data_IF_825584283201
#
_entry.id   IF_825584283201
#
_cell.length_a   1.000
_cell.length_b   1.000
_cell.length_c   1.000
_cell.angle_alpha   90.00
_cell.angle_beta   90.00
_cell.angle_gamma   90.00
#
_symmetry.space_group_name_H-M   'P 1'
#
loop_
_entity.id
_entity.type
_entity.pdbx_description
1 polymer ?
#
# COMPACT_ATOMS: atom_id res chain seq x y z
N UNK A 1 10.55 5.61 15.30
CA UNK A 1 9.87 5.76 14.15
C UNK A 1 8.40 5.04 14.45
N UNK A 2 7.22 6.17 14.96
CA UNK A 2 6.15 5.00 15.11
C UNK A 2 5.46 4.68 13.93
N UNK A 3 4.98 3.57 13.64
CA UNK A 3 4.35 2.86 12.21
C UNK A 3 3.63 3.95 11.47
N UNK A 4 2.73 4.91 11.94
CA UNK A 4 2.18 6.03 11.63
C UNK A 4 3.12 6.94 10.81
N UNK A 5 4.04 6.93 11.38
CA UNK A 5 5.51 7.78 10.66
C UNK A 5 5.73 7.19 9.96
N UNK A 6 6.32 6.36 9.46
CA UNK A 6 6.88 5.11 8.28
C UNK A 6 5.45 4.89 7.29
N UNK A 7 4.33 5.26 7.27
CA UNK A 7 3.07 5.31 6.38
C UNK A 7 3.27 6.27 5.80
N UNK A 8 3.15 7.80 6.79
CA UNK A 8 3.39 8.55 6.25
C UNK A 8 4.18 9.07 5.27
N UNK A 9 5.71 8.52 5.27
CA UNK A 9 6.98 8.73 4.68
C UNK A 9 6.74 8.18 3.21
N UNK A 10 6.34 6.85 3.72
CA UNK A 10 5.70 6.07 2.20
C UNK A 10 4.91 6.89 1.60
N UNK A 11 4.13 7.21 1.91
CA UNK A 11 2.72 8.31 0.97
C UNK A 11 3.50 9.21 0.92
N UNK A 12 3.93 9.83 0.85
CA UNK A 12 5.06 10.94 0.82
C UNK A 12 6.31 10.64 -0.81
N UNK A 13 6.60 9.54 -0.25
CA UNK A 13 7.52 9.35 -1.34
C UNK A 13 7.07 8.55 -2.87
N UNK A 14 5.68 8.05 -2.75
CA UNK A 14 4.82 7.59 -3.38
C UNK A 14 4.34 8.58 -4.60
N UNK A 15 4.91 10.00 -4.44
CA UNK A 15 4.43 11.39 -5.10
C UNK A 15 2.81 12.30 -4.12
N UNK A 16 2.84 11.86 -3.04
CA UNK A 16 1.76 12.53 -1.83
C UNK A 16 0.21 11.75 -1.98
N UNK A 17 -0.45 12.43 -1.32
CA UNK A 17 -2.17 11.99 -1.22
C UNK A 17 -2.65 11.82 -2.38
N UNK A 18 -2.31 12.44 -3.60
CA UNK A 18 -3.15 12.98 -4.34
C UNK A 18 -3.14 11.50 -5.62
N UNK A 19 -1.60 11.23 -5.89
CA UNK A 19 -0.99 10.66 -6.95
C UNK A 19 -1.38 8.94 -6.49
N UNK A 20 -0.93 8.89 -5.09
CA UNK A 20 -1.81 7.26 -4.58
C UNK A 20 -3.32 7.41 -3.91
N UNK A 21 -3.48 8.32 -4.09
CA UNK A 21 -5.31 8.27 -4.06
C UNK A 21 -5.94 8.04 -5.90
N UNK A 22 -5.02 8.26 -6.82
CA UNK A 22 -5.60 8.05 -8.55
C UNK A 22 -5.21 7.13 -8.57
N UNK A 23 -3.70 6.62 -8.66
CA UNK A 23 -3.44 5.53 -8.55
C UNK A 23 -4.00 3.97 -8.02
N UNK A 24 -4.54 3.92 -6.70
CA UNK A 24 -5.51 3.12 -6.01
C UNK A 24 -6.51 2.95 -6.75
N UNK A 25 -7.62 4.10 -7.05
CA UNK A 25 -8.81 4.28 -8.02
C UNK A 25 -8.49 3.61 -9.04
N UNK A 26 -7.44 3.81 -9.48
CA UNK A 26 -7.22 2.81 -11.21
C UNK A 26 -6.86 1.38 -11.06
N UNK A 27 -6.40 1.20 -9.65
CA UNK A 27 -5.61 -0.43 -9.61
C UNK A 27 -6.62 -1.20 -9.22
N UNK A 28 -7.52 -0.61 -8.17
CA UNK A 28 -8.31 -1.03 -7.98
C UNK A 28 -10.24 -0.98 -8.17
N UNK A 29 -10.43 -0.42 -8.82
CA UNK A 29 -11.53 0.62 -9.75
C UNK A 29 -12.81 0.94 -8.15
N UNK A 30 -12.09 0.92 -7.29
CA UNK A 30 -12.55 1.35 -6.00
C UNK A 30 -12.31 2.84 -5.70
N UNK A 31 -12.88 3.51 -5.51
CA UNK A 31 -13.03 5.44 -5.19
C UNK A 31 -12.20 5.25 -4.38
N UNK A 32 -11.05 6.09 -4.25
CA UNK A 32 -9.96 6.29 -3.21
C UNK A 32 -9.85 7.54 -3.63
N UNK A 33 -10.56 8.62 -2.39
CA UNK A 33 -10.61 10.05 -2.16
C UNK A 33 -8.68 10.41 -1.42
N UNK A 34 -8.61 11.10 -1.91
CA UNK A 34 -7.72 11.88 -1.71
C UNK A 34 -7.22 12.29 -0.30
N UNK A 35 -8.29 12.62 0.45
CA UNK A 35 -8.64 13.53 1.71
C UNK A 35 -8.77 11.89 2.69
N UNK A 36 -9.02 10.56 2.28
CA UNK A 36 -8.97 9.93 3.13
C UNK A 36 -7.52 9.62 2.77
N UNK A 37 -6.53 9.25 2.39
CA UNK A 37 -4.97 9.52 1.92
C UNK A 37 -4.61 10.28 2.80
N UNK A 38 -4.94 11.39 2.94
CA UNK A 38 -4.59 12.43 4.02
C UNK A 38 -4.83 11.83 5.31
N UNK A 39 -5.64 11.34 5.63
CA UNK A 39 -5.99 10.84 7.44
C UNK A 39 -5.25 9.22 7.04
N UNK A 40 -4.60 9.21 6.26
CA UNK A 40 -3.84 7.79 6.54
C UNK A 40 -2.69 8.32 7.00
N UNK A 41 -2.25 9.05 6.74
CA UNK A 41 -0.60 10.05 7.42
C UNK A 41 -0.84 10.39 8.85
N UNK A 42 -2.03 10.74 9.21
CA UNK A 42 -2.02 10.72 10.46
C UNK A 42 -2.55 9.18 11.30
N UNK A 43 -3.53 8.62 10.83
CA UNK A 43 -3.61 7.24 11.52
C UNK A 43 -3.24 5.93 11.07
N UNK A 44 -2.44 6.05 10.10
CA UNK A 44 -2.60 5.20 9.16
C UNK A 44 -3.28 4.53 7.64
N UNK A 45 -2.33 3.25 7.28
CA UNK A 45 -3.13 3.18 5.66
C UNK A 45 -3.86 2.20 6.46
N UNK A 46 -5.51 2.19 6.37
CA UNK A 46 -6.17 1.04 6.29
C UNK A 46 -5.94 -0.43 5.79
N UNK A 47 -6.06 -1.32 6.55
CA UNK A 47 -5.54 -2.74 5.99
C UNK A 47 -5.53 -3.37 4.70
N UNK A 48 -7.36 -2.65 4.13
CA UNK A 48 -7.42 -2.97 3.21
C UNK A 48 -6.92 -2.23 1.68
N UNK A 49 -6.33 -1.15 2.05
CA UNK A 49 -5.44 -0.87 1.36
C UNK A 49 -3.73 -1.20 1.23
N UNK A 50 -3.27 -1.39 2.49
CA UNK A 50 -1.93 -2.06 1.94
C UNK A 50 -1.42 -2.89 1.09
N UNK A 51 -2.05 -3.54 0.79
CA UNK A 51 -1.98 -4.39 -0.49
C UNK A 51 -1.37 -3.72 -1.59
N UNK A 52 -2.47 -2.74 -1.79
CA UNK A 52 -2.53 -2.06 -3.04
C UNK A 52 -1.23 -1.13 -2.95
N UNK A 53 -1.14 0.09 -1.96
CA UNK A 53 0.01 0.37 -1.75
C UNK A 53 1.46 0.26 -1.65
N UNK A 54 1.54 -1.56 -1.50
CA UNK A 54 2.84 -2.38 -1.32
C UNK A 54 3.28 -2.21 -3.34
N UNK A 55 1.92 -2.90 -3.99
CA UNK A 55 1.87 -2.77 -5.14
C UNK A 55 2.67 -1.77 -6.03
N UNK A 56 1.79 -0.82 -5.70
CA UNK A 56 2.51 0.96 -6.15
C UNK A 56 3.99 0.92 -5.69
N UNK A 57 3.90 0.38 -4.31
CA UNK A 57 5.82 0.95 -4.03
C UNK A 57 6.32 0.17 -5.25
N UNK A 58 6.26 -1.03 -4.90
CA UNK A 58 7.07 -2.01 -5.87
C UNK A 58 7.05 -1.69 -7.41
N UNK A 59 6.29 -1.35 -8.16
CA UNK A 59 6.12 -0.68 -9.15
C UNK A 59 6.70 0.80 -9.42
N UNK A 60 7.05 1.36 -8.37
CA UNK A 60 7.84 2.45 -8.44
C UNK A 60 9.30 2.52 -8.46
N UNK A 61 9.59 1.29 -7.68
CA UNK A 61 11.24 1.07 -7.12
C UNK A 61 11.38 1.86 -5.19
N UNK A 62 10.14 1.58 -5.33
CA UNK A 62 10.25 2.64 -3.46
C UNK A 62 10.46 1.26 -2.67
N UNK A 63 11.30 1.18 -1.40
CA UNK A 63 11.10 0.15 -0.32
C UNK A 63 9.75 0.28 0.57
N UNK A 64 9.00 -0.72 0.57
CA UNK A 64 7.90 -0.61 1.57
C UNK A 64 8.60 -0.94 3.12
N UNK A 65 8.11 -0.51 3.82
CA UNK A 65 8.55 -0.87 5.29
C UNK A 65 7.93 -2.48 6.04
N UNK A 66 9.04 -3.10 6.67
CA UNK A 66 8.56 -3.95 6.93
C UNK A 66 7.29 -4.58 7.75
N UNK A 67 6.92 -3.61 8.83
CA UNK A 67 5.97 -3.62 9.16
C UNK A 67 4.83 -3.00 8.56
N UNK A 68 4.82 -2.29 7.50
CA UNK A 68 3.47 -1.86 6.37
C UNK A 68 2.44 -2.90 6.43
N UNK A 69 3.00 -3.94 6.13
CA UNK A 69 2.22 -5.25 5.78
C UNK A 69 2.10 -6.28 6.80
N UNK A 70 0.83 -6.18 7.84
CA UNK A 70 1.04 -7.50 9.10
C UNK A 70 0.98 -8.37 8.46
N UNK A 71 2.08 -9.39 9.06
CA UNK A 71 2.64 -10.73 8.75
C UNK A 71 1.42 -11.68 8.12
N UNK A 72 0.41 -11.61 8.03
CA UNK A 72 -0.63 -12.74 8.09
C UNK A 72 -0.80 -12.55 6.61
N UNK A 73 -1.09 -11.09 5.75
CA UNK A 73 -0.95 -11.05 4.46
C UNK A 73 0.39 -11.23 3.48
N UNK A 74 1.15 -11.45 4.10
CA UNK A 74 2.82 -12.02 3.42
C UNK A 74 2.54 -13.01 3.24
N UNK A 75 2.10 -13.66 3.88
CA UNK A 75 1.55 -15.17 3.58
C UNK A 75 0.75 -15.69 2.23
N UNK A 76 -0.20 -14.52 2.49
CA UNK A 76 -1.59 -14.60 1.06
C UNK A 76 -0.65 -14.19 -0.31
N UNK A 77 0.20 -13.82 -0.27
CA UNK A 77 0.55 -13.30 -1.23
C UNK A 77 1.66 -14.46 -1.76
N UNK A 78 2.85 -14.85 -0.67
CA UNK A 78 4.00 -16.06 -0.91
C UNK A 78 2.66 -17.77 -1.46
N UNK A 79 1.15 -17.45 -1.08
CA UNK A 79 -0.03 -18.16 -1.66
C UNK A 79 -0.47 -18.56 -3.16
N UNK A 80 -0.96 -16.86 -3.35
CA UNK A 80 -1.18 -16.59 -4.41
C UNK A 80 -0.29 -16.85 -5.69
N UNK A 81 1.12 -15.98 -5.44
CA UNK A 81 2.48 -16.39 -6.69
C UNK A 81 2.99 -17.70 -6.28
N UNK A 82 2.46 -18.85 -5.40
CA UNK A 82 3.02 -20.03 -5.95
C UNK A 82 1.86 -21.25 -6.34
N UNK A 83 0.97 -20.35 -6.57
CA UNK A 83 -0.19 -20.89 -7.31
C UNK A 83 -0.13 -21.04 -9.01
N UNK A 84 0.59 -20.23 -9.17
CA UNK A 84 0.94 -19.58 -10.89
C UNK A 84 1.82 -20.35 -11.51
N UNK A 85 3.02 -21.27 -10.74
CA UNK A 85 3.94 -22.53 -11.20
C UNK A 85 3.34 -23.76 -11.71
N UNK A 86 1.77 -23.92 -11.66
CA UNK A 86 1.59 -25.33 -12.10
C UNK A 86 0.16 -25.02 -12.95
N UNK A 87 0.29 -24.88 -13.93
CA UNK A 87 -0.58 -25.25 -15.21
C UNK A 87 0.26 -24.83 -16.52
#
# INVERSE_FOLDING_TARGET
MTMTAAHADLIDRLGGGTRVAEALTKATGERCDREAVYKWKRNGVPWKWRVHVCHLAEAMGETVPDDFVDTRIRAQQLFAAAGEKAS
#
